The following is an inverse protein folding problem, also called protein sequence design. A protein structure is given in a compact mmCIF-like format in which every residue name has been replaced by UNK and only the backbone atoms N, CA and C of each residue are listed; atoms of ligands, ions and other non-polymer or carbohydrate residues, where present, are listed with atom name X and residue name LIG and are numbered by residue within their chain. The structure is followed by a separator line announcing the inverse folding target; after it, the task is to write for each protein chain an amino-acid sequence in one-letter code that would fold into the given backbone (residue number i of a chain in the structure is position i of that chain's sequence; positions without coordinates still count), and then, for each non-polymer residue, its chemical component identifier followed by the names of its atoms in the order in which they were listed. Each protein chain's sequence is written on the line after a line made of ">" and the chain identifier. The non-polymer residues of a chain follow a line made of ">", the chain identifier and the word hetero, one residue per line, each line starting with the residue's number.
data_IF_348523182492
#
_entry.id   IF_348523182492
#
_cell.length_a   1.000
_cell.length_b   1.000
_cell.length_c   1.000
_cell.angle_alpha   90.00
_cell.angle_beta   90.00
_cell.angle_gamma   90.00
#
_symmetry.space_group_name_H-M   'P 1'
#
loop_
_entity.id
_entity.type
_entity.pdbx_description
1 polymer ?
#
# COMPACT_ATOMS: atom_id res chain seq x y z
N UNK A 1 -12.37 94.02 -5.74
CA UNK A 1 -11.80 92.92 -6.44
C UNK A 1 -11.01 91.81 -6.14
N UNK A 2 -10.83 91.01 -5.29
CA UNK A 2 -9.46 90.07 -4.87
C UNK A 2 -10.72 88.46 -4.81
N UNK A 3 -9.75 88.23 -5.84
CA UNK A 3 -10.85 86.58 -5.20
C UNK A 3 -9.73 85.58 -4.46
N UNK A 4 -10.36 84.81 -3.79
CA UNK A 4 -10.33 84.12 -2.68
C UNK A 4 -10.17 82.63 -3.13
N UNK A 5 -9.89 82.03 -4.27
CA UNK A 5 -9.60 80.56 -4.18
C UNK A 5 -8.36 80.07 -5.22
N UNK A 6 -7.21 80.02 -4.18
CA UNK A 6 -6.41 79.34 -4.45
C UNK A 6 -6.37 77.63 -4.13
N UNK A 7 -6.25 76.94 -5.11
CA UNK A 7 -6.73 75.02 -4.99
C UNK A 7 -5.16 75.07 -4.31
N UNK A 8 -5.14 74.40 -3.12
CA UNK A 8 -3.64 73.68 -2.36
C UNK A 8 -4.16 72.53 -3.30
N UNK A 9 -2.92 71.98 -4.18
CA UNK A 9 -2.71 70.77 -4.65
C UNK A 9 -2.16 69.59 -3.86
N UNK A 10 -3.18 68.84 -3.03
CA UNK A 10 -3.14 67.72 -2.60
C UNK A 10 -2.42 66.41 -2.92
N UNK A 11 -0.99 66.90 -2.64
CA UNK A 11 -0.23 65.51 -2.93
C UNK A 11 -0.43 64.22 -2.46
N UNK A 12 -1.14 63.29 -3.19
CA UNK A 12 -1.60 62.08 -2.17
C UNK A 12 -0.02 61.02 -2.06
N UNK A 13 0.49 61.16 -1.29
CA UNK A 13 2.23 60.26 -1.20
C UNK A 13 1.32 58.77 -0.38
N UNK A 14 0.96 57.83 -1.46
CA UNK A 14 0.57 56.62 -1.30
C UNK A 14 1.86 56.00 -1.54
N UNK A 15 2.16 54.92 -0.17
CA UNK A 15 3.58 54.56 -0.19
C UNK A 15 3.48 53.21 -1.29
N UNK A 16 4.26 52.82 -1.19
CA UNK A 16 4.36 51.37 -2.88
C UNK A 16 4.20 50.15 -1.61
N UNK A 17 3.14 49.29 -2.89
CA UNK A 17 2.42 48.17 -1.81
C UNK A 17 3.72 47.21 -1.28
N UNK A 18 4.20 47.19 -0.36
CA UNK A 18 4.86 45.88 0.40
C UNK A 18 4.99 44.71 0.04
N UNK A 19 5.98 43.80 -0.54
CA UNK A 19 5.80 42.42 -1.35
C UNK A 19 5.52 41.64 0.00
N UNK A 20 4.08 41.25 0.36
CA UNK A 20 4.04 40.32 1.57
C UNK A 20 3.96 38.95 0.65
N UNK A 21 3.47 38.51 0.05
CA UNK A 21 3.07 37.59 -0.84
C UNK A 21 3.80 36.37 -1.53
N UNK A 22 4.69 36.56 -1.64
CA UNK A 22 5.82 35.52 -2.58
C UNK A 22 6.39 33.94 -2.32
N UNK A 23 7.06 33.94 -0.61
CA UNK A 23 6.80 33.32 -0.17
C UNK A 23 6.06 32.05 0.25
N UNK A 24 4.69 32.37 0.90
CA UNK A 24 3.81 31.19 1.01
C UNK A 24 3.46 30.05 -0.23
N UNK A 25 3.65 30.67 -1.27
CA UNK A 25 3.35 29.92 -2.10
C UNK A 25 4.58 28.69 -2.71
N UNK A 26 5.92 29.72 -2.80
CA UNK A 26 7.05 28.49 -2.83
C UNK A 26 7.28 27.17 -1.80
N UNK A 27 6.77 27.62 -0.46
CA UNK A 27 6.68 26.10 0.79
C UNK A 27 5.90 25.76 0.85
N UNK A 28 4.34 25.66 0.33
CA UNK A 28 3.76 24.66 -0.14
C UNK A 28 4.29 23.74 -1.42
N UNK A 29 4.70 24.33 -2.75
CA UNK A 29 5.11 23.71 -3.46
C UNK A 29 6.25 22.43 -3.32
N UNK A 30 7.25 23.06 -2.39
CA UNK A 30 7.99 22.24 -2.02
C UNK A 30 7.51 21.07 -1.39
N UNK A 31 6.69 21.54 -0.28
CA UNK A 31 6.25 20.45 0.68
C UNK A 31 4.99 19.26 -0.28
N UNK A 32 4.56 19.51 -0.86
CA UNK A 32 4.41 18.82 -1.98
C UNK A 32 5.17 17.84 -3.24
N UNK A 33 5.96 18.43 -3.17
CA UNK A 33 7.12 17.42 -3.92
C UNK A 33 7.42 16.62 -3.30
N UNK A 34 7.73 16.79 -1.77
CA UNK A 34 8.52 16.02 -1.17
C UNK A 34 7.27 15.05 -0.58
N UNK A 35 6.25 15.10 -0.03
CA UNK A 35 5.40 14.10 -0.31
C UNK A 35 4.71 13.33 -0.94
N UNK A 36 4.83 13.34 -2.44
CA UNK A 36 4.70 12.79 -3.72
C UNK A 36 6.25 11.91 -4.27
N UNK A 37 7.22 12.64 -3.23
CA UNK A 37 8.96 11.74 -3.62
C UNK A 37 8.61 10.39 -2.72
N UNK A 38 7.95 11.00 -1.02
CA UNK A 38 8.06 10.11 0.10
C UNK A 38 7.21 8.46 -0.19
N UNK A 39 5.84 9.16 -1.01
CA UNK A 39 5.17 8.49 -1.61
C UNK A 39 5.35 7.11 -2.40
N UNK A 40 6.13 7.85 -3.51
CA UNK A 40 7.24 6.87 -4.69
C UNK A 40 7.91 5.76 -3.63
N UNK A 41 8.70 6.64 -3.27
CA UNK A 41 9.90 5.78 -2.59
C UNK A 41 9.25 4.69 -1.56
N UNK A 42 8.38 5.23 -0.85
CA UNK A 42 8.48 3.99 0.33
C UNK A 42 7.32 3.77 0.18
N UNK A 43 5.49 4.17 -0.45
CA UNK A 43 4.44 3.83 -0.83
C UNK A 43 4.14 2.56 -1.90
N UNK A 44 5.41 3.25 -2.88
CA UNK A 44 5.41 1.92 -3.81
C UNK A 44 6.13 0.77 -3.38
N UNK A 45 7.15 0.24 -2.82
CA UNK A 45 7.47 -0.81 -2.24
C UNK A 45 6.81 -1.24 -1.13
N UNK A 46 6.49 -0.78 -0.62
CA UNK A 46 5.60 -0.98 0.85
C UNK A 46 4.26 -1.95 -0.08
N UNK A 47 3.61 -1.42 -0.71
CA UNK A 47 2.25 -1.72 -1.76
C UNK A 47 2.60 -2.99 -2.47
N UNK A 48 4.06 -3.11 -3.05
CA UNK A 48 4.60 -4.31 -3.59
C UNK A 48 5.00 -5.11 -2.91
N UNK A 49 5.65 -5.35 -1.63
CA UNK A 49 5.58 -6.44 -0.75
C UNK A 49 4.87 -6.59 -0.52
N UNK A 50 3.74 -5.79 -0.19
CA UNK A 50 2.54 -6.69 0.40
C UNK A 50 1.80 -7.50 -0.59
N UNK A 51 2.14 -6.61 -1.64
CA UNK A 51 1.46 -7.63 -2.68
C UNK A 51 1.93 -9.15 -3.02
N UNK A 52 3.42 -9.13 -3.07
CA UNK A 52 3.99 -10.31 -3.33
C UNK A 52 4.05 -10.43 -2.29
N UNK A 53 3.39 -10.18 -0.90
CA UNK A 53 3.66 -11.58 0.09
C UNK A 53 1.86 -12.12 -0.19
N UNK A 54 1.00 -11.45 -0.19
CA UNK A 54 -0.18 -12.15 -0.62
C UNK A 54 -0.32 -13.11 -1.89
N UNK A 55 0.58 -12.84 -2.61
CA UNK A 55 0.81 -13.66 -4.03
C UNK A 55 1.40 -15.16 -3.02
N UNK A 56 2.49 -15.19 -2.04
CA UNK A 56 3.16 -16.07 -1.96
C UNK A 56 2.35 -16.84 -1.19
N UNK A 57 1.17 -15.87 0.04
CA UNK A 57 0.27 -16.87 0.89
C UNK A 57 -0.10 -17.66 0.28
N UNK A 58 -0.97 -17.10 -0.43
CA UNK A 58 -2.17 -17.76 -2.17
C UNK A 58 -1.78 -19.33 -2.17
N UNK A 59 -0.23 -19.33 -2.85
CA UNK A 59 0.34 -20.68 -2.79
C UNK A 59 0.16 -21.21 -1.65
N UNK A 60 0.54 -21.08 -0.81
CA UNK A 60 0.39 -21.92 0.55
C UNK A 60 -0.90 -22.95 1.15
N UNK A 61 -1.96 -21.95 0.18
CA UNK A 61 -3.63 -22.29 0.42
C UNK A 61 -3.49 -23.32 -0.35
N UNK A 62 -3.52 -22.80 -2.45
CA UNK A 62 -4.20 -23.94 -2.79
C UNK A 62 -3.28 -25.55 -2.93
N UNK A 63 -2.09 -25.27 -2.40
CA UNK A 63 -1.18 -26.49 -2.02
C UNK A 63 -1.95 -26.99 -1.03
N UNK A 64 -1.90 -26.56 0.16
CA UNK A 64 -2.71 -27.62 1.39
C UNK A 64 -4.19 -27.71 0.67
N UNK A 65 -5.14 -27.05 -0.29
CA UNK A 65 -6.06 -27.92 -1.09
C UNK A 65 -6.08 -28.93 -1.82
N UNK A 66 -4.92 -29.04 -2.76
CA UNK A 66 -4.24 -30.06 -3.37
C UNK A 66 -3.98 -31.16 -2.53
N UNK A 67 -3.31 -31.23 -1.30
CA UNK A 67 -3.04 -32.31 -0.86
C UNK A 67 -4.19 -32.50 -0.11
N UNK A 68 -5.53 -31.58 0.54
CA UNK A 68 -6.69 -32.19 0.92
C UNK A 68 -7.75 -32.84 -0.26
N UNK A 69 -7.64 -32.57 -1.28
CA UNK A 69 -8.46 -33.16 -2.95
C UNK A 69 -7.94 -34.36 -2.74
N UNK A 70 -6.08 -34.53 -2.42
CA UNK A 70 -5.63 -36.08 -2.74
C UNK A 70 -5.68 -36.61 -0.68
N UNK A 71 -6.83 -36.68 -0.61
CA UNK A 71 -7.62 -37.34 0.64
C UNK A 71 -8.17 -38.99 0.37
N UNK A 72 -7.53 -40.29 1.07
CA UNK A 72 -7.82 -41.73 0.73
C UNK A 72 -8.42 -42.03 1.76
N UNK A 73 -9.01 -43.05 1.62
CA UNK A 73 -9.65 -43.95 3.17
C UNK A 73 -8.13 -44.93 3.23
N UNK A 74 -8.34 -45.20 4.46
CA UNK A 74 -7.52 -46.30 4.55
C UNK A 74 -8.47 -47.50 4.40
N UNK A 75 -7.71 -48.41 3.92
CA UNK A 75 -8.19 -50.09 3.89
C UNK A 75 -8.61 -50.87 5.37
N UNK A 76 -7.88 -50.42 6.17
CA UNK A 76 -8.05 -51.07 7.39
C UNK A 76 -9.38 -50.79 8.10
N UNK A 77 -8.73 -49.16 8.21
CA UNK A 77 -9.62 -48.53 9.68
C UNK A 77 -10.53 -47.33 9.12
N UNK A 78 -10.95 -47.40 7.55
CA UNK A 78 -11.59 -46.00 6.83
C UNK A 78 -11.49 -44.72 7.06
N UNK A 79 -10.02 -44.54 7.79
CA UNK A 79 -9.77 -43.16 7.95
C UNK A 79 -9.26 -42.60 6.93
N UNK A 80 -9.26 -41.08 6.69
CA UNK A 80 -8.96 -40.49 5.66
C UNK A 80 -7.29 -40.35 6.34
N UNK A 81 -6.41 -40.33 4.97
CA UNK A 81 -5.15 -40.52 4.88
C UNK A 81 -4.79 -39.57 4.05
N UNK A 82 -3.79 -38.82 4.08
CA UNK A 82 -3.21 -38.00 2.84
C UNK A 82 -2.85 -38.90 1.45
N UNK A 83 -2.61 -38.71 0.30
CA UNK A 83 -2.69 -39.89 -0.96
C UNK A 83 -1.26 -40.11 -0.52
N UNK A 84 0.37 -39.55 -0.08
CA UNK A 84 1.34 -39.49 0.28
C UNK A 84 1.80 -40.23 1.76
N UNK A 85 0.84 -40.02 2.32
CA UNK A 85 1.22 -41.07 3.58
C UNK A 85 1.04 -42.57 3.13
N UNK A 86 2.76 -43.14 3.57
CA UNK A 86 3.43 -44.36 3.57
C UNK A 86 2.84 -45.25 4.73
N UNK A 87 1.75 -44.47 6.05
CA UNK A 87 1.77 -45.42 7.05
C UNK A 87 0.34 -44.62 7.56
N UNK A 88 -0.96 -45.49 7.99
CA UNK A 88 -1.56 -44.84 8.88
C UNK A 88 -1.37 -44.07 10.23
N UNK A 89 -1.53 -43.17 10.39
CA UNK A 89 -1.23 -42.48 12.26
C UNK A 89 -2.25 -43.40 12.73
N UNK A 90 -3.41 -44.33 12.62
CA UNK A 90 -4.05 -44.69 13.58
C UNK A 90 -4.20 -46.15 13.37
N UNK A 91 -4.13 -47.23 12.28
CA UNK A 91 -3.62 -48.49 12.89
C UNK A 91 -2.38 -49.11 12.39
N UNK A 92 -1.15 -47.78 12.09
CA UNK A 92 0.16 -47.75 11.80
C UNK A 92 0.21 -49.31 10.20
N UNK A 93 -1.17 -49.12 9.75
CA UNK A 93 -0.56 -50.21 8.76
C UNK A 93 -0.06 -49.70 7.50
N UNK A 94 1.21 -49.99 6.93
CA UNK A 94 1.99 -49.62 5.84
C UNK A 94 1.67 -49.53 4.61
N UNK A 95 1.51 -48.79 3.72
CA UNK A 95 0.88 -49.02 2.44
C UNK A 95 2.20 -49.19 1.50
N UNK A 96 2.73 -50.57 0.93
CA UNK A 96 3.34 -50.40 -0.13
C UNK A 96 2.77 -49.87 -1.49
N UNK A 97 3.17 -48.80 -2.03
CA UNK A 97 2.95 -48.01 -3.13
C UNK A 97 2.76 -49.15 -4.44
N UNK A 98 1.42 -50.00 -4.96
CA UNK A 98 0.96 -50.25 -5.64
C UNK A 98 1.05 -49.46 -6.97
N UNK A 99 1.35 -49.23 -7.83
CA UNK A 99 1.46 -48.39 -8.80
C UNK A 99 0.07 -48.75 -9.55
#
# INVERSE_FOLDING_TARGET
>A
MTNPYEPTATTTDTPPPEPKSAWKVTTGLIGWCFAGLVYLVIGWPVAAALAFFYSFNRKGLAEKEALEANVRACPNCQREIGANSRICPRCMTRFENSI
#
